data_IF_103986756189
#
_entry.id   IF_103986756189
#
_cell.length_a   1.000
_cell.length_b   1.000
_cell.length_c   1.000
_cell.angle_alpha   90.00
_cell.angle_beta   90.00
_cell.angle_gamma   90.00
#
_symmetry.space_group_name_H-M   'P 1'
#
loop_
_entity.id
_entity.type
_entity.pdbx_description
1 polymer ?
#
# COMPACT_ATOMS: atom_id res chain seq x y z
N UNK A 1 -10.86 -21.38 8.43
CA UNK A 1 -10.00 -21.99 8.63
C UNK A 1 -8.72 -21.64 7.37
N UNK A 2 -9.41 -21.71 6.10
CA UNK A 2 -8.64 -21.28 4.83
C UNK A 2 -7.23 -20.13 5.33
N UNK A 3 -7.73 -18.97 6.18
CA UNK A 3 -7.50 -17.62 6.35
C UNK A 3 -5.98 -18.08 7.15
N UNK A 4 -6.38 -18.92 8.33
CA UNK A 4 -5.57 -18.96 9.74
C UNK A 4 -3.88 -19.91 8.54
N UNK A 5 -4.56 -20.68 7.77
CA UNK A 5 -3.74 -21.94 7.00
C UNK A 5 -3.24 -20.59 6.15
N UNK A 6 -3.73 -19.62 5.61
CA UNK A 6 -3.12 -18.88 5.00
C UNK A 6 -1.59 -17.81 5.46
N UNK A 7 -2.37 -17.44 6.89
CA UNK A 7 -1.31 -16.48 8.16
C UNK A 7 0.06 -17.61 8.05
N UNK A 8 0.09 -19.05 8.78
CA UNK A 8 1.08 -19.36 8.75
C UNK A 8 1.72 -20.21 7.41
N UNK A 9 1.09 -20.24 6.33
CA UNK A 9 1.88 -20.39 5.05
C UNK A 9 2.82 -18.80 4.43
N UNK A 10 2.33 -17.54 4.83
CA UNK A 10 3.08 -16.45 4.83
C UNK A 10 3.93 -16.48 5.73
N UNK A 11 3.94 -16.37 6.87
CA UNK A 11 4.93 -16.73 7.56
C UNK A 11 6.17 -17.40 7.39
N UNK A 12 5.34 -18.62 6.95
CA UNK A 12 6.78 -19.74 6.25
C UNK A 12 7.48 -19.22 5.48
N UNK A 13 6.78 -18.57 4.18
CA UNK A 13 7.30 -18.10 3.10
C UNK A 13 8.54 -17.28 3.43
N UNK A 14 7.91 -16.11 4.04
CA UNK A 14 8.45 -14.98 4.69
C UNK A 14 10.20 -15.46 5.22
N UNK A 15 10.06 -16.96 6.13
CA UNK A 15 10.92 -17.60 7.05
C UNK A 15 11.47 -18.30 5.54
N UNK A 16 11.55 -18.82 4.97
CA UNK A 16 11.58 -19.57 4.01
C UNK A 16 12.67 -18.42 3.25
N UNK A 17 12.37 -17.60 2.96
CA UNK A 17 13.14 -16.19 2.32
C UNK A 17 14.25 -15.28 3.07
N UNK A 18 14.08 -15.54 4.64
CA UNK A 18 14.87 -14.82 5.02
C UNK A 18 16.38 -15.24 4.93
N UNK A 19 16.88 -14.12 5.22
CA UNK A 19 18.66 -13.79 5.05
C UNK A 19 19.13 -14.57 5.91
N UNK A 20 18.86 -14.58 7.11
CA UNK A 20 19.54 -15.26 7.84
C UNK A 20 18.59 -15.52 9.74
N UNK A 21 18.11 -16.63 9.22
CA UNK A 21 16.57 -17.71 10.10
C UNK A 21 16.80 -17.18 11.57
N UNK A 22 18.38 -17.43 11.86
CA UNK A 22 18.53 -17.45 13.51
C UNK A 22 18.61 -16.29 14.53
N UNK A 23 18.58 -15.03 13.54
CA UNK A 23 18.84 -13.61 14.09
C UNK A 23 17.27 -13.04 14.21
N UNK A 24 15.97 -14.05 13.25
CA UNK A 24 14.65 -13.17 13.91
C UNK A 24 14.55 -13.26 15.39
N UNK A 25 14.48 -11.81 15.32
CA UNK A 25 13.96 -11.77 16.99
C UNK A 25 12.40 -11.76 16.84
N UNK A 26 12.06 -12.54 17.39
CA UNK A 26 10.71 -13.65 17.95
C UNK A 26 9.93 -12.34 18.75
N UNK A 27 9.91 -11.45 19.13
CA UNK A 27 9.58 -10.57 20.01
C UNK A 27 9.17 -9.73 18.97
N UNK A 28 10.27 -8.77 18.73
CA UNK A 28 9.52 -7.95 17.44
C UNK A 28 8.46 -8.79 16.37
N UNK A 29 8.77 -9.68 15.96
CA UNK A 29 8.10 -10.62 14.97
C UNK A 29 6.55 -10.79 15.47
N UNK A 30 6.19 -11.36 16.41
CA UNK A 30 5.22 -11.92 17.29
C UNK A 30 4.56 -10.52 17.77
N UNK A 31 5.13 -9.62 18.52
CA UNK A 31 4.08 -8.28 18.85
C UNK A 31 3.89 -7.46 17.38
N UNK A 32 4.44 -7.23 16.38
CA UNK A 32 4.22 -6.97 15.14
C UNK A 32 2.72 -7.58 15.03
N UNK A 33 2.94 -8.68 14.94
CA UNK A 33 1.88 -9.84 14.46
C UNK A 33 0.27 -9.81 15.35
N UNK A 34 0.48 -9.75 16.28
CA UNK A 34 -0.78 -9.21 17.45
C UNK A 34 -1.04 -8.07 17.35
N UNK A 35 0.24 -6.97 17.33
CA UNK A 35 -0.56 -5.22 17.01
C UNK A 35 -1.47 -5.22 15.40
N UNK A 36 -1.33 -6.19 14.40
CA UNK A 36 -1.94 -6.11 13.30
C UNK A 36 -3.15 -6.76 13.50
N UNK A 37 -3.18 -8.32 14.32
CA UNK A 37 -4.65 -8.66 14.58
C UNK A 37 -5.26 -8.09 15.72
N UNK A 38 -4.83 -7.37 16.40
CA UNK A 38 -5.53 -6.49 17.11
C UNK A 38 -6.26 -5.22 16.75
N UNK A 39 -5.41 -4.34 15.91
CA UNK A 39 -5.74 -3.36 15.38
C UNK A 39 -7.26 -4.11 14.52
N UNK A 40 -7.13 -4.79 13.85
CA UNK A 40 -8.07 -5.51 12.81
C UNK A 40 -8.70 -5.55 13.15
N UNK A 41 -9.47 -6.52 14.72
CA UNK A 41 -10.27 -7.19 15.78
C UNK A 41 -10.41 -5.39 15.85
N UNK A 42 -9.99 -4.34 16.72
CA UNK A 42 -10.92 -2.98 16.96
C UNK A 42 -11.72 -2.26 16.14
N UNK A 43 -11.12 -2.53 14.94
CA UNK A 43 -11.71 -1.62 13.43
C UNK A 43 -12.85 -2.49 12.91
N UNK A 44 -12.74 -3.86 12.62
CA UNK A 44 -13.64 -5.08 12.44
C UNK A 44 -14.65 -5.30 12.68
N UNK A 45 -14.21 -5.81 13.83
CA UNK A 45 -15.29 -6.33 15.09
C UNK A 45 -15.80 -5.82 16.03
N UNK A 46 -15.09 -5.08 16.97
CA UNK A 46 -15.09 -4.42 17.99
C UNK A 46 -16.42 -2.73 18.02
N UNK A 47 -17.19 -2.88 17.90
CA UNK A 47 -18.23 -1.82 17.95
C UNK A 47 -17.63 -0.10 17.93
N UNK A 48 -17.12 0.06 19.28
CA UNK A 48 -16.43 1.29 19.40
C UNK A 48 -15.60 1.55 18.63
N UNK A 49 -14.73 0.44 18.04
CA UNK A 49 -13.83 0.65 16.89
C UNK A 49 -14.52 0.79 15.46
N UNK A 50 -15.22 0.13 14.92
CA UNK A 50 -16.32 -0.02 13.98
C UNK A 50 -16.38 1.90 14.41
N UNK A 51 -17.02 2.47 15.13
CA UNK A 51 -18.01 3.72 14.95
C UNK A 51 -16.26 4.61 15.04
N UNK A 52 -15.39 4.74 15.82
CA UNK A 52 -14.06 5.08 15.20
C UNK A 52 -13.90 5.27 13.94
N UNK A 53 -14.12 3.84 13.39
CA UNK A 53 -13.78 3.74 11.80
C UNK A 53 -14.46 4.69 11.03
N UNK A 54 -15.79 4.44 11.23
CA UNK A 54 -16.41 5.08 10.57
C UNK A 54 -16.63 6.79 10.65
N UNK A 55 -16.20 7.30 11.82
CA UNK A 55 -15.90 8.79 11.86
C UNK A 55 -14.73 9.40 11.30
N UNK A 56 -13.52 8.56 11.45
CA UNK A 56 -12.59 9.24 10.70
C UNK A 56 -12.74 8.60 9.03
N UNK A 57 -13.49 7.53 8.51
CA UNK A 57 -14.36 7.33 7.31
C UNK A 57 -14.98 8.60 6.72
N UNK A 58 -15.96 9.17 7.83
CA UNK A 58 -16.90 10.50 7.33
C UNK A 58 -15.94 11.29 7.12
N UNK A 59 -14.60 12.03 8.03
CA UNK A 59 -13.99 13.10 7.38
C UNK A 59 -13.50 13.07 6.33
N UNK A 60 -12.87 11.46 6.05
CA UNK A 60 -11.89 11.67 4.99
C UNK A 60 -13.48 12.18 3.47
N UNK A 61 -14.30 11.25 3.64
CA UNK A 61 -15.42 11.50 2.86
C UNK A 61 -15.42 12.46 2.56
N UNK A 62 -15.70 13.54 3.51
CA UNK A 62 -15.89 15.17 3.56
C UNK A 62 -14.57 15.95 2.80
N UNK A 63 -13.72 15.09 3.36
CA UNK A 63 -12.35 15.64 2.75
C UNK A 63 -12.60 15.38 1.18
N UNK A 64 -13.29 14.64 0.54
CA UNK A 64 -12.69 14.27 -0.63
C UNK A 64 -13.81 15.10 -1.44
N UNK A 65 -15.63 15.43 -0.85
CA UNK A 65 -16.18 16.59 -1.48
C UNK A 65 -16.09 17.51 -1.75
N UNK A 66 -15.22 18.18 -0.78
CA UNK A 66 -14.66 19.53 -0.98
C UNK A 66 -13.22 19.50 -2.06
N UNK A 67 -12.66 18.36 -2.28
CA UNK A 67 -12.39 18.10 -3.70
C UNK A 67 -12.43 18.14 -4.94
N UNK A 68 -13.54 17.43 -4.85
CA UNK A 68 -14.63 17.08 -5.80
C UNK A 68 -15.33 18.69 -6.80
N UNK A 69 -15.26 19.63 -5.19
CA UNK A 69 -15.61 20.95 -5.64
C UNK A 69 -15.03 21.96 -6.51
N UNK A 70 -13.14 21.49 -5.95
CA UNK A 70 -12.36 22.20 -7.04
C UNK A 70 -12.35 21.38 -8.83
N UNK A 71 -12.51 20.24 -8.41
CA UNK A 71 -12.47 19.45 -9.89
C UNK A 71 -13.78 20.08 -10.42
N UNK A 72 -14.80 20.38 -9.82
CA UNK A 72 -16.03 20.86 -10.89
C UNK A 72 -15.86 22.09 -11.29
N UNK A 73 -15.07 23.26 -10.15
CA UNK A 73 -14.72 24.48 -11.06
C UNK A 73 -13.81 24.28 -12.03
N UNK A 74 -12.87 23.30 -11.83
CA UNK A 74 -12.30 23.14 -13.44
C UNK A 74 -12.84 22.51 -14.79
N UNK A 75 -13.51 22.00 -14.40
CA UNK A 75 -13.27 20.36 -15.33
C UNK A 75 -15.17 20.66 -15.36
N UNK A 76 -15.64 21.61 -14.72
CA UNK A 76 -17.46 21.52 -15.46
C UNK A 76 -18.35 20.77 -15.37
N UNK A 77 -18.99 20.37 -16.57
CA UNK A 77 -19.79 19.62 -16.88
C UNK A 77 -18.93 17.74 -16.71
N UNK A 78 -17.59 18.26 -17.37
CA UNK A 78 -17.11 17.22 -17.22
C UNK A 78 -17.05 15.87 -15.73
N UNK A 79 -16.57 16.98 -14.73
CA UNK A 79 -16.86 16.70 -13.53
C UNK A 79 -18.00 15.80 -13.03
N UNK A 80 -18.57 16.50 -13.49
CA UNK A 80 -20.33 15.88 -12.80
C UNK A 80 -21.25 14.94 -13.44
N UNK A 81 -20.94 14.21 -14.27
CA UNK A 81 -21.12 12.84 -14.90
C UNK A 81 -22.10 13.32 -16.16
N UNK A 82 -21.61 14.13 -16.34
CA UNK A 82 -22.65 14.53 -17.82
C UNK A 82 -22.53 13.71 -18.85
N UNK A 83 -21.09 12.97 -18.78
CA UNK A 83 -20.55 12.55 -20.24
C UNK A 83 -19.84 11.41 -19.74
N UNK A 84 -20.62 10.82 -18.32
CA UNK A 84 -19.84 9.39 -17.62
C UNK A 84 -18.45 9.66 -16.95
N UNK A 85 -18.21 8.64 -16.05
CA UNK A 85 -16.85 8.84 -15.00
C UNK A 85 -15.91 8.77 -16.00
N UNK A 86 -15.38 9.78 -15.55
CA UNK A 86 -13.90 9.85 -16.43
C UNK A 86 -12.61 9.70 -15.37
N UNK A 87 -11.87 8.99 -15.28
CA UNK A 87 -11.20 8.60 -14.58
C UNK A 87 -10.28 9.43 -14.40
N UNK A 88 -9.18 10.19 -15.40
CA UNK A 88 -8.67 11.35 -15.37
C UNK A 88 -8.81 12.66 -14.52
N UNK A 89 -10.00 12.94 -14.57
CA UNK A 89 -10.61 14.11 -13.72
C UNK A 89 -11.29 13.28 -12.65
N UNK A 90 -11.80 12.51 -12.08
CA UNK A 90 -12.67 12.52 -10.99
C UNK A 90 -11.73 11.71 -9.95
N UNK A 91 -10.70 11.09 -10.56
CA UNK A 91 -9.37 10.27 -9.39
C UNK A 91 -8.09 10.90 -9.71
N UNK A 92 -7.94 11.39 -10.43
CA UNK A 92 -6.56 12.04 -10.58
C UNK A 92 -6.42 13.72 -10.12
N UNK A 93 -7.86 13.87 -10.38
CA UNK A 93 -8.02 15.28 -10.11
C UNK A 93 -7.84 15.51 -8.52
N UNK A 94 -8.29 14.34 -7.41
CA UNK A 94 -8.66 13.94 -6.04
C UNK A 94 -6.92 13.75 -5.40
N UNK A 95 -6.32 13.34 -6.45
CA UNK A 95 -4.81 12.93 -5.91
C UNK A 95 -4.05 14.11 -5.58
N UNK A 96 -4.51 15.33 -6.58
CA UNK A 96 -3.69 16.75 -6.79
C UNK A 96 -4.46 17.40 -4.96
N UNK A 97 -5.50 17.58 -5.40
CA UNK A 97 -6.19 18.25 -3.66
C UNK A 97 -5.07 17.12 -2.33
N UNK A 98 -5.86 15.98 -2.16
CA UNK A 98 -4.91 15.62 -1.26
C UNK A 98 -3.50 15.50 -0.97
N UNK A 99 -2.71 15.62 -1.77
CA UNK A 99 -1.28 15.80 -1.84
C UNK A 99 -0.81 17.69 -1.56
N UNK A 100 -1.92 18.05 -1.87
CA UNK A 100 -1.88 19.68 -1.42
C UNK A 100 -2.16 19.61 0.00
N UNK A 101 -3.12 19.23 0.81
CA UNK A 101 -3.62 18.86 1.38
C UNK A 101 -3.17 18.71 2.44
N UNK A 102 -1.90 17.48 2.48
CA UNK A 102 -1.09 16.51 3.51
C UNK A 102 0.19 17.77 3.30
N UNK A 103 0.46 18.41 2.00
CA UNK A 103 1.78 19.10 2.09
C UNK A 103 1.15 20.26 3.17
N UNK A 104 0.51 20.92 3.29
CA UNK A 104 -0.01 22.01 4.09
C UNK A 104 -0.24 21.25 5.44
N UNK A 105 -0.52 20.70 5.43
CA UNK A 105 -0.57 19.65 7.40
C UNK A 105 0.76 19.63 7.78
N UNK A 106 1.89 18.92 6.69
CA UNK A 106 3.16 18.52 7.05
C UNK A 106 3.91 20.10 7.44
N UNK A 107 3.32 21.25 6.68
CA UNK A 107 4.04 22.78 6.69
C UNK A 107 3.26 23.32 8.48
N UNK A 108 2.14 22.93 8.96
CA UNK A 108 1.94 23.34 10.07
C UNK A 108 2.37 22.66 11.00
N UNK A 109 2.74 21.57 11.34
CA UNK A 109 3.49 20.48 11.79
C UNK A 109 2.54 19.68 12.63
N UNK A 110 1.22 19.21 11.96
CA UNK A 110 0.12 18.44 12.52
C UNK A 110 1.17 17.06 11.71
N UNK A 111 1.31 16.66 10.53
CA UNK A 111 1.74 15.65 10.51
C UNK A 111 2.97 15.04 10.98
N UNK A 112 4.05 15.84 11.29
CA UNK A 112 5.17 15.36 11.85
C UNK A 112 4.65 14.96 13.69
N UNK A 113 3.90 15.82 14.32
CA UNK A 113 3.12 15.52 15.56
C UNK A 113 2.47 13.33 15.11
N UNK A 114 1.97 14.10 14.36
CA UNK A 114 0.72 12.37 13.92
C UNK A 114 2.07 11.43 14.20
N UNK A 115 3.05 11.54 12.94
CA UNK A 115 4.19 10.44 12.82
C UNK A 115 4.94 10.25 14.04
N UNK A 116 5.74 11.11 14.79
CA UNK A 116 6.11 11.11 15.76
C UNK A 116 5.24 10.10 17.23
N UNK A 117 3.79 10.60 17.36
CA UNK A 117 3.20 9.88 18.22
C UNK A 117 3.10 8.42 17.84
N UNK A 118 2.80 8.19 16.38
CA UNK A 118 2.14 7.00 16.18
C UNK A 118 3.66 5.75 16.05
N UNK A 119 4.44 7.00 15.27
CA UNK A 119 6.00 5.79 15.48
C UNK A 119 6.78 5.60 16.43
N UNK A 120 6.50 6.61 17.28
CA UNK A 120 7.84 6.86 18.56
C UNK A 120 6.76 5.41 19.39
N UNK A 121 5.61 5.13 19.44
CA UNK A 121 4.63 4.70 19.87
C UNK A 121 5.13 3.10 19.09
N UNK A 122 5.03 2.88 17.89
CA UNK A 122 5.31 1.67 17.42
C UNK A 122 6.69 1.25 17.58
N UNK A 123 7.79 2.15 17.50
CA UNK A 123 9.29 1.97 18.12
C UNK A 123 8.81 1.05 19.48
N UNK A 124 8.58 1.98 20.45
CA UNK A 124 8.72 1.35 21.94
C UNK A 124 7.79 0.18 22.08
N UNK A 125 6.86 -0.59 21.44
CA UNK A 125 6.20 -1.65 21.16
C UNK A 125 6.73 -2.84 20.32
N UNK A 126 7.44 -2.50 19.23
CA UNK A 126 7.73 -3.50 18.87
C UNK A 126 9.48 -3.50 18.72
N UNK A 127 10.23 -2.26 19.69
CA UNK A 127 11.26 -2.47 19.88
C UNK A 127 12.29 -2.71 18.37
N UNK A 128 11.78 -1.96 17.30
CA UNK A 128 12.49 -1.45 16.30
C UNK A 128 13.17 -0.18 16.46
N UNK A 129 14.20 0.20 15.08
CA UNK A 129 14.65 1.46 15.06
C UNK A 129 13.46 2.49 14.77
N UNK A 130 14.47 3.59 15.65
CA UNK A 130 13.10 4.90 15.46
C UNK A 130 12.68 5.40 14.22
N UNK A 131 13.83 5.17 13.26
CA UNK A 131 13.84 6.16 12.26
C UNK A 131 12.86 5.11 10.78
N UNK A 132 13.08 3.56 10.72
CA UNK A 132 12.37 2.69 10.45
C UNK A 132 10.88 2.48 10.94
N UNK A 133 10.63 2.94 11.93
CA UNK A 133 9.36 2.89 12.45
C UNK A 133 8.55 4.68 12.64
N UNK A 134 9.06 5.19 12.07
CA UNK A 134 8.71 6.87 12.08
C UNK A 134 8.32 6.96 10.37
N UNK A 135 9.62 6.31 9.28
CA UNK A 135 9.22 5.83 7.73
C UNK A 135 7.91 4.88 7.81
N UNK A 136 7.54 3.80 8.72
CA UNK A 136 6.53 2.89 8.63
C UNK A 136 5.03 3.43 8.53
N UNK A 137 5.46 4.83 9.46
CA UNK A 137 4.06 5.00 9.85
C UNK A 137 3.74 6.51 8.96
N UNK A 138 4.96 7.10 8.35
CA UNK A 138 4.53 8.03 7.54
C UNK A 138 3.74 7.76 6.34
N UNK A 139 4.29 6.02 5.56
CA UNK A 139 3.60 5.58 4.71
C UNK A 139 2.05 5.35 4.76
N UNK A 140 1.95 5.59 5.88
CA UNK A 140 0.19 5.08 5.88
C UNK A 140 -1.04 6.63 5.68
N UNK A 141 0.30 7.70 5.30
CA UNK A 141 0.15 8.95 4.90
C UNK A 141 0.37 9.77 3.90
N UNK A 142 1.24 9.16 3.34
CA UNK A 142 2.58 9.78 2.23
C UNK A 142 3.07 8.49 1.27
N UNK A 143 3.34 8.40 0.09
CA UNK A 143 4.18 7.76 -0.81
C UNK A 143 5.25 6.99 -0.31
N UNK A 144 5.47 5.90 -1.14
CA UNK A 144 6.57 5.32 -0.64
C UNK A 144 7.76 6.05 -0.99
N UNK A 145 8.06 7.39 -2.00
CA UNK A 145 9.10 7.86 -1.88
C UNK A 145 8.68 9.10 -1.46
N UNK A 146 7.86 9.77 -0.52
CA UNK A 146 7.67 10.54 0.52
C UNK A 146 8.00 10.72 1.79
N UNK A 147 7.61 9.33 1.74
CA UNK A 147 7.89 8.96 3.65
C UNK A 147 9.27 8.62 3.97
N UNK A 148 10.23 8.00 3.38
CA UNK A 148 11.99 8.27 3.51
C UNK A 148 12.82 9.22 3.58
N UNK A 149 11.54 10.52 3.26
CA UNK A 149 12.02 11.52 3.37
C UNK A 149 11.83 12.37 4.69
N UNK A 150 10.98 11.86 5.74
CA UNK A 150 10.88 12.09 6.79
C UNK A 150 11.74 11.55 7.45
N UNK A 151 12.61 10.25 7.23
CA UNK A 151 13.62 9.86 7.95
C UNK A 151 15.07 10.09 7.16
N UNK A 152 15.35 10.89 6.13
CA UNK A 152 16.41 11.39 4.91
C UNK A 152 17.69 11.37 5.87
N UNK A 153 18.05 12.19 6.57
CA UNK A 153 19.06 12.40 7.36
C UNK A 153 19.79 11.37 8.17
N UNK A 154 19.04 10.04 8.52
CA UNK A 154 19.24 8.67 8.49
C UNK A 154 19.14 7.35 7.35
N UNK A 155 19.11 7.97 6.00
CA UNK A 155 18.94 6.75 5.49
C UNK A 155 20.53 6.29 5.47
N UNK A 156 21.63 7.51 5.25
CA UNK A 156 22.72 6.81 4.98
C UNK A 156 23.23 5.89 6.14
N UNK A 157 22.99 6.32 7.45
CA UNK A 157 23.22 5.53 9.33
C UNK A 157 22.47 4.57 9.55
N UNK A 158 21.61 4.26 8.48
CA UNK A 158 20.83 3.06 8.63
C UNK A 158 21.45 1.29 8.28
N UNK A 159 21.13 0.68 9.21
CA UNK A 159 21.63 -1.07 9.30
C UNK A 159 20.76 -1.60 7.98
N UNK A 160 21.56 -1.94 7.04
CA UNK A 160 20.78 -3.02 6.35
C UNK A 160 19.39 -3.30 6.29
N UNK A 161 19.47 -4.00 7.75
CA UNK A 161 17.57 -4.35 7.95
C UNK A 161 16.66 -3.14 8.32
N UNK A 162 17.05 -1.88 8.23
CA UNK A 162 16.50 -0.92 9.09
C UNK A 162 16.01 -0.42 7.44
N UNK A 163 16.96 -0.16 6.44
CA UNK A 163 16.95 0.25 5.05
C UNK A 163 15.95 -0.52 4.55
N UNK A 164 16.09 -1.61 4.77
CA UNK A 164 15.04 -3.01 3.92
C UNK A 164 13.50 -2.22 4.34
N UNK A 165 13.21 -2.12 6.18
CA UNK A 165 12.23 -1.99 6.50
C UNK A 165 12.13 -0.35 6.35
N UNK A 166 12.53 0.24 5.59
CA UNK A 166 11.80 1.38 4.86
C UNK A 166 11.69 0.77 3.70
N UNK A 167 12.30 0.62 2.63
CA UNK A 167 11.66 -0.05 1.10
C UNK A 167 10.68 -1.06 1.34
N UNK A 168 10.41 -1.88 2.25
CA UNK A 168 9.07 -2.98 2.74
C UNK A 168 8.18 -2.21 2.78
N UNK A 169 7.77 -1.15 4.32
CA UNK A 169 7.25 0.00 4.50
C UNK A 169 6.62 0.38 3.60
N UNK A 170 7.26 1.39 2.25
CA UNK A 170 6.45 1.98 1.24
C UNK A 170 5.82 1.06 0.35
N UNK A 171 6.46 -0.40 0.23
CA UNK A 171 5.78 -1.21 -0.65
C UNK A 171 4.49 -1.83 -0.01
N UNK A 172 4.62 -2.07 1.20
CA UNK A 172 3.17 -2.61 1.76
C UNK A 172 2.35 -1.58 2.11
N UNK A 173 2.33 -0.32 1.96
CA UNK A 173 1.42 0.46 2.27
C UNK A 173 0.65 1.24 0.87
N UNK A 174 -0.17 2.06 0.62
CA UNK A 174 -0.98 3.16 -0.10
C UNK A 174 -0.29 4.75 0.58
N UNK A 175 -0.20 5.49 -0.38
CA UNK A 175 -0.69 7.00 -0.17
C UNK A 175 -1.96 7.34 -0.09
N UNK A 176 -2.00 8.52 1.20
CA UNK A 176 -3.03 8.85 1.38
C UNK A 176 -4.10 9.49 0.47
N UNK A 177 -3.31 10.41 -0.66
CA UNK A 177 -3.90 10.62 -1.75
C UNK A 177 -4.55 9.49 -2.78
N UNK A 178 -3.52 8.41 -2.92
CA UNK A 178 -4.09 7.35 -4.14
C UNK A 178 -5.02 6.55 -3.38
N UNK A 179 -5.11 5.96 -1.93
CA UNK A 179 -6.08 5.75 -1.40
C UNK A 179 -7.20 6.29 -1.87
N UNK A 180 -7.58 7.82 -1.57
CA UNK A 180 -8.78 8.72 -1.72
C UNK A 180 -9.16 8.06 -3.58
N UNK A 181 -8.01 7.77 -4.17
CA UNK A 181 -8.21 8.04 -5.80
C UNK A 181 -9.02 6.77 -5.85
N UNK A 182 -8.91 5.31 -4.91
CA UNK A 182 -9.22 4.36 -5.14
C UNK A 182 -11.20 4.10 -4.79
N UNK A 183 -11.08 4.79 -3.25
CA UNK A 183 -12.59 5.38 -2.51
C UNK A 183 -13.02 6.26 -3.60
N UNK A 184 -12.76 6.48 -4.77
CA UNK A 184 -13.35 7.96 -5.71
C UNK A 184 -13.70 6.31 -6.98
N UNK A 185 -13.23 5.22 -6.90
CA UNK A 185 -13.73 4.28 -7.75
C UNK A 185 -14.76 3.13 -7.43
N UNK A 186 -14.96 3.95 -6.30
CA UNK A 186 -16.03 2.58 -5.46
C UNK A 186 -15.57 1.67 -4.90
N UNK A 187 -14.63 1.63 -4.16
CA UNK A 187 -13.88 0.79 -3.48
C UNK A 187 -14.08 0.95 -1.66
N UNK A 188 -14.81 0.20 -1.44
CA UNK A 188 -14.97 0.58 0.55
C UNK A 188 -13.78 1.38 1.32
N UNK A 189 -14.24 2.77 1.61
CA UNK A 189 -13.23 3.18 2.32
C UNK A 189 -12.88 2.85 3.60
N UNK A 190 -14.14 2.33 4.78
CA UNK A 190 -13.46 1.51 6.07
C UNK A 190 -12.35 0.69 5.38
N UNK A 191 -12.32 -0.12 4.51
CA UNK A 191 -11.60 -1.42 4.57
C UNK A 191 -10.21 -1.01 3.80
N UNK A 192 -10.26 0.23 2.71
CA UNK A 192 -9.30 0.85 2.72
C UNK A 192 -8.31 1.52 3.56
N UNK A 193 -8.86 2.52 4.85
CA UNK A 193 -8.28 2.95 5.64
C UNK A 193 -8.01 1.99 6.64
N UNK A 194 -8.07 0.86 7.20
CA UNK A 194 -8.19 -0.28 7.98
C UNK A 194 -6.86 -0.57 7.60
N UNK A 195 -6.92 -0.95 6.03
CA UNK A 195 -5.52 -1.60 4.92
C UNK A 195 -4.26 -0.73 5.68
N UNK A 196 -4.60 0.47 5.13
CA UNK A 196 -3.67 1.50 5.22
C UNK A 196 -2.92 1.59 6.91
N UNK A 197 -3.64 1.45 7.83
CA UNK A 197 -2.74 1.80 9.27
C UNK A 197 -2.91 0.25 9.76
N UNK A 198 -3.28 -0.91 9.12
CA UNK A 198 -2.39 -2.43 9.22
C UNK A 198 -1.25 -2.77 8.51
N UNK A 199 -1.06 -1.52 7.05
CA UNK A 199 0.50 -2.00 6.65
C UNK A 199 1.85 -1.51 7.45
N UNK A 200 1.61 -0.64 8.32
CA UNK A 200 2.60 -0.23 9.34
C UNK A 200 3.49 -1.36 9.96
N UNK A 201 2.94 -2.13 10.87
CA UNK A 201 2.88 -3.02 11.47
C UNK A 201 2.82 -4.22 11.15
N UNK A 202 2.18 -4.48 9.53
CA UNK A 202 2.80 -5.65 8.56
C UNK A 202 4.11 -5.74 7.83
N UNK A 203 4.48 -4.40 7.51
CA UNK A 203 5.35 -3.84 6.62
C UNK A 203 6.53 -3.88 7.29
N UNK A 204 6.73 -3.92 8.65
CA UNK A 204 7.96 -4.34 9.73
C UNK A 204 7.92 -5.80 10.11
N UNK A 205 6.74 -6.39 10.14
CA UNK A 205 6.94 -7.96 10.46
C UNK A 205 7.61 -8.85 9.24
N UNK A 206 7.08 -8.35 8.11
CA UNK A 206 8.02 -8.92 7.00
C UNK A 206 9.40 -8.58 6.63
N UNK A 207 9.22 -7.67 6.74
CA UNK A 207 10.81 -6.79 6.86
C UNK A 207 11.76 -7.77 7.84
N UNK A 208 11.01 -7.76 9.11
CA UNK A 208 12.25 -8.39 10.06
C UNK A 208 12.35 -9.66 9.93
N UNK A 209 11.38 -10.63 9.50
CA UNK A 209 11.87 -12.14 8.81
C UNK A 209 12.36 -11.99 8.09
N UNK A 210 12.17 -11.38 7.07
CA UNK A 210 13.03 -11.65 5.42
C UNK A 210 14.61 -11.26 5.94
N UNK A 211 14.88 -9.51 6.05
CA UNK A 211 16.22 -9.34 6.58
C UNK A 211 16.06 -8.93 8.01
N UNK A 212 16.26 -10.19 8.88
CA UNK A 212 16.68 -9.67 10.19
C UNK A 212 17.63 -8.72 10.49
N UNK A 213 17.57 -7.80 12.00
CA UNK A 213 18.65 -6.96 12.55
C UNK A 213 20.11 -8.48 12.74
N UNK A 214 21.20 -7.56 12.37
CA UNK A 214 22.36 -8.29 12.93
C UNK A 214 23.23 -7.42 13.18
N UNK A 215 22.72 -5.92 12.99
CA UNK A 215 23.93 -5.58 13.16
C UNK A 215 23.84 -4.41 14.84
N UNK A 216 24.46 -3.92 15.13
CA UNK A 216 24.13 -3.29 16.58
C UNK A 216 23.42 -1.56 16.04
N UNK A 217 22.09 -1.24 16.42
CA UNK A 217 21.53 -0.37 16.28
C UNK A 217 22.00 0.92 17.18
N UNK A 218 22.81 1.99 16.43
CA UNK A 218 23.72 2.81 17.40
C UNK A 218 22.31 3.89 17.87
N UNK A 219 22.36 3.97 19.55
CA UNK A 219 20.92 4.91 19.92
C UNK A 219 20.91 6.37 20.00
N UNK A 220 22.60 6.52 19.42
CA UNK A 220 22.30 8.34 19.05
C UNK A 220 21.27 8.75 17.66
N UNK A 221 20.96 7.78 17.33
CA UNK A 221 19.59 8.31 15.98
C UNK A 221 18.70 8.37 16.47
N UNK A 222 18.38 8.62 17.90
CA UNK A 222 17.04 8.98 18.62
C UNK A 222 16.94 10.27 19.13
N UNK A 223 17.52 11.10 18.73
CA UNK A 223 17.15 12.38 19.02
C UNK A 223 17.07 13.69 18.39
N UNK A 224 17.72 13.60 17.06
CA UNK A 224 17.34 14.78 16.16
C UNK A 224 16.62 14.84 15.71
N UNK A 225 15.62 16.80 15.70
CA UNK A 225 14.72 16.71 15.39
C UNK A 225 14.04 16.52 13.30
N UNK A 226 13.01 16.02 13.33
CA UNK A 226 12.45 15.62 11.68
C UNK A 226 13.20 17.70 10.96
N UNK A 227 14.14 16.91 10.23
CA UNK A 227 14.11 18.17 9.45
C UNK A 227 14.30 17.89 8.02
N UNK A 228 12.44 18.31 8.00
CA UNK A 228 12.04 18.34 7.05
C UNK A 228 12.14 19.65 5.97
N UNK A 229 12.54 20.01 4.51
CA UNK A 229 12.11 20.96 3.82
C UNK A 229 11.13 21.67 4.21
N UNK A 230 11.31 23.16 4.94
CA UNK A 230 10.27 24.14 5.16
C UNK A 230 10.01 24.71 3.66
N UNK A 231 9.05 24.74 3.02
CA UNK A 231 8.06 25.53 2.44
C UNK A 231 8.54 27.11 3.30
N UNK A 232 8.50 28.66 2.67
CA UNK A 232 8.16 29.65 3.44
C UNK A 232 7.15 29.67 4.02
N UNK A 233 5.94 29.47 3.53
CA UNK A 233 4.59 29.97 4.11
C UNK A 233 3.58 28.62 3.73
N UNK A 234 2.55 28.36 4.60
CA UNK A 234 1.55 27.70 3.99
C UNK A 234 1.05 27.54 2.87
N UNK A 235 1.10 28.71 1.91
CA UNK A 235 0.20 28.80 0.67
C UNK A 235 1.28 28.34 -0.52
N UNK A 236 2.75 28.38 -0.27
CA UNK A 236 4.48 27.65 -1.30
C UNK A 236 3.77 26.30 -0.85
N UNK A 237 3.58 25.67 0.61
CA UNK A 237 3.55 24.14 0.87
C UNK A 237 2.60 23.78 0.19
N UNK A 238 1.23 23.68 0.51
CA UNK A 238 0.08 23.65 -0.92
C UNK A 238 0.12 24.02 -1.94
N UNK A 239 0.67 25.01 -2.95
CA UNK A 239 1.58 25.19 -4.15
C UNK A 239 2.12 23.95 -4.44
N UNK A 240 3.48 23.65 -3.48
CA UNK A 240 4.18 22.42 -3.68
C UNK A 240 3.85 20.81 -3.64
N UNK A 241 2.74 21.09 -2.80
CA UNK A 241 2.08 19.75 -2.68
C UNK A 241 0.98 19.44 -3.60
N UNK A 242 -0.05 20.77 -4.43
CA UNK A 242 -0.20 20.59 -5.44
C UNK A 242 0.60 19.96 -6.73
N UNK A 243 1.33 20.64 -6.93
CA UNK A 243 2.60 20.05 -8.30
C UNK A 243 3.48 18.89 -7.99
N UNK A 244 3.75 18.41 -6.44
CA UNK A 244 3.14 16.62 -6.74
C UNK A 244 2.55 16.35 -6.78
N UNK A 245 1.17 16.25 -6.44
CA UNK A 245 0.16 15.76 -6.67
C UNK A 245 -0.14 15.42 -8.20
N UNK A 246 0.26 16.66 -8.92
CA UNK A 246 0.25 16.67 -10.31
C UNK A 246 1.07 15.57 -10.96
N UNK A 247 2.35 15.62 -10.50
CA UNK A 247 3.48 14.52 -11.03
C UNK A 247 2.96 13.14 -10.85
N UNK A 248 2.30 12.79 -9.79
CA UNK A 248 1.84 11.62 -9.52
C UNK A 248 0.20 11.28 -10.22
N UNK A 249 -0.40 11.98 -10.47
CA UNK A 249 -1.86 12.19 -11.22
C UNK A 249 -0.82 11.59 -12.48
N UNK A 250 -0.02 12.29 -13.10
CA UNK A 250 0.59 12.27 -14.52
C UNK A 250 1.16 10.91 -14.66
N UNK A 251 2.04 10.16 -13.45
CA UNK A 251 2.61 9.04 -13.57
C UNK A 251 1.82 7.83 -13.65
N UNK A 252 0.51 8.25 -12.66
CA UNK A 252 -0.49 6.97 -12.58
C UNK A 252 -1.17 6.80 -13.85
N UNK A 253 -1.63 8.14 -14.61
CA UNK A 253 -2.68 7.87 -15.75
C UNK A 253 -1.69 7.65 -17.14
N UNK A 254 -0.38 8.12 -16.90
CA UNK A 254 0.41 7.30 -18.07
C UNK A 254 1.13 6.12 -17.59
N UNK A 255 0.92 5.61 -16.82
CA UNK A 255 1.44 3.82 -16.39
C UNK A 255 0.14 3.29 -16.75
N UNK A 256 -1.05 3.65 -16.42
CA UNK A 256 -2.46 3.09 -16.41
C UNK A 256 -2.83 3.05 -18.26
N UNK A 257 -2.42 4.03 -18.97
CA UNK A 257 -2.61 4.00 -20.42
C UNK A 257 -1.85 2.70 -21.16
N UNK A 258 -0.40 3.07 -20.70
CA UNK A 258 0.27 1.91 -21.11
C UNK A 258 -0.24 0.47 -20.15
N UNK A 259 -0.21 0.38 -19.41
CA UNK A 259 -0.21 -1.17 -18.65
C UNK A 259 -1.61 -1.99 -19.25
N UNK A 260 -2.75 -0.87 -19.24
CA UNK A 260 -3.91 -1.40 -19.65
C UNK A 260 -4.17 -1.28 -21.49
N UNK A 261 -3.40 -1.17 -22.34
CA UNK A 261 -3.05 -0.88 -23.55
C UNK A 261 -2.05 -2.53 -23.76
N UNK A 262 -0.55 -2.84 -23.24
CA UNK A 262 -0.26 -3.88 -22.98
C UNK A 262 -1.09 -5.32 -22.72
N UNK A 263 -1.99 -4.70 -21.93
CA UNK A 263 -2.58 -6.12 -21.11
C UNK A 263 -3.64 -6.14 -22.37
N UNK A 264 -4.41 -5.57 -23.35
CA UNK A 264 -5.45 -5.68 -24.53
C UNK A 264 -4.61 -6.54 -25.69
N UNK A 265 -3.53 -6.30 -25.45
CA UNK A 265 -2.66 -6.79 -26.74
C UNK A 265 -2.03 -7.94 -26.06
N UNK A 266 -1.40 -8.55 -25.02
CA UNK A 266 -1.30 -9.91 -24.40
C UNK A 266 -2.87 -10.43 -25.17
N UNK A 267 -3.98 -9.71 -24.25
CA UNK A 267 -5.28 -10.70 -24.82
C UNK A 267 -5.52 -11.12 -25.89
N UNK A 268 -5.30 -9.97 -26.74
CA UNK A 268 -5.20 -10.53 -28.04
C UNK A 268 -4.56 -11.33 -29.03
N UNK A 269 -3.46 -11.41 -28.52
CA UNK A 269 -2.47 -12.67 -28.74
C UNK A 269 -2.70 -14.12 -28.28
N UNK A 270 -2.78 -13.90 -26.97
CA UNK A 270 -3.78 -15.23 -25.89
C UNK A 270 -4.43 -15.59 -26.80
N UNK A 271 -5.81 -15.39 -27.27
CA UNK A 271 -7.11 -15.06 -27.61
C UNK A 271 -6.69 -15.76 -28.67
N UNK A 272 -6.00 -15.07 -29.79
CA UNK A 272 -5.78 -15.74 -31.25
C UNK A 272 -4.71 -17.16 -30.85
N UNK A 273 -4.14 -17.58 -30.10
CA UNK A 273 -3.26 -18.76 -29.78
C UNK A 273 -4.47 -19.57 -28.95
N UNK A 274 -5.05 -19.15 -28.39
CA UNK A 274 -6.35 -20.35 -27.54
C UNK A 274 -7.24 -20.29 -28.72
N UNK A 275 -7.66 -19.75 -29.49
CA UNK A 275 -8.63 -19.96 -30.58
C UNK A 275 -8.21 -21.37 -31.36
N UNK A 276 -6.60 -21.43 -31.83
CA UNK A 276 -6.21 -22.47 -32.66
C UNK A 276 -6.77 -24.16 -31.88
N UNK A 277 -6.89 -23.35 -30.43
CA UNK A 277 -6.88 -24.95 -29.33
C UNK A 277 -8.63 -24.96 -29.22
N UNK A 278 -9.51 -23.94 -29.46
CA UNK A 278 -10.68 -23.43 -28.64
C UNK A 278 -11.07 -23.62 -27.54
N UNK A 279 -9.92 -22.68 -26.57
CA UNK A 279 -10.18 -21.93 -25.49
C UNK A 279 -9.69 -20.69 -25.21
N UNK A 280 -10.59 -20.01 -24.34
CA UNK A 280 -10.34 -18.66 -24.44
C UNK A 280 -9.55 -18.09 -23.13
N UNK A 281 -8.29 -17.76 -23.77
CA UNK A 281 -7.32 -17.61 -23.15
C UNK A 281 -7.02 -15.81 -22.92
N UNK A 282 -6.69 -16.07 -21.78
CA UNK A 282 -6.91 -14.28 -21.28
C UNK A 282 -5.37 -14.19 -20.35
N UNK A 283 -4.81 -13.01 -20.13
CA UNK A 283 -3.99 -12.59 -18.88
C UNK A 283 -4.29 -12.79 -17.37
N UNK A 284 -5.69 -12.25 -17.73
CA UNK A 284 -6.67 -12.94 -15.78
C UNK A 284 -6.84 -13.91 -16.07
N UNK A 285 -7.22 -15.04 -16.33
CA UNK A 285 -7.47 -16.51 -16.30
C UNK A 285 -6.51 -16.65 -16.20
N UNK A 286 -4.98 -16.42 -16.70
CA UNK A 286 -3.96 -17.35 -16.66
C UNK A 286 -3.35 -16.86 -15.01
N UNK A 287 -3.72 -15.64 -14.47
CA UNK A 287 -3.76 -15.04 -13.44
C UNK A 287 -4.30 -15.43 -12.65
N UNK A 288 -5.40 -15.94 -13.12
CA UNK A 288 -6.48 -16.26 -12.00
C UNK A 288 -6.61 -17.58 -11.41
N UNK A 289 -5.72 -18.50 -12.24
CA UNK A 289 -5.39 -19.84 -11.79
C UNK A 289 -3.93 -19.94 -11.62
N UNK A 290 -2.80 -19.31 -11.72
CA UNK A 290 -1.39 -19.13 -10.85
C UNK A 290 -1.88 -18.90 -9.42
N UNK A 291 -2.87 -17.63 -9.40
CA UNK A 291 -3.06 -16.97 -7.97
C UNK A 291 -4.42 -17.50 -7.06
N UNK A 292 -5.05 -18.75 -7.46
CA UNK A 292 -6.18 -19.19 -7.16
C UNK A 292 -6.16 -19.65 -5.67
N UNK A 293 -4.68 -20.16 -5.30
CA UNK A 293 -4.79 -20.95 -4.65
C UNK A 293 -4.06 -19.76 -3.59
N UNK A 294 -3.66 -19.29 -3.88
CA UNK A 294 -3.56 -18.10 -2.57
C UNK A 294 -4.95 -16.96 -2.58
N UNK A 295 -5.47 -16.98 -2.97
CA UNK A 295 -6.59 -16.46 -2.86
C UNK A 295 -7.49 -17.48 -2.13
N UNK A 296 -7.25 -18.45 -2.36
CA UNK A 296 -8.37 -19.67 -1.27
C UNK A 296 -7.51 -19.56 0.22
N UNK A 297 -6.44 -19.51 0.60
CA UNK A 297 -5.31 -19.41 1.36
C UNK A 297 -5.62 -18.18 2.13
N UNK A 298 -5.47 -16.87 1.86
CA UNK A 298 -5.68 -16.12 2.59
C UNK A 298 -7.75 -15.66 2.97
N UNK A 299 -8.44 -17.15 2.61
CA UNK A 299 -9.83 -16.84 3.14
C UNK A 299 -10.83 -16.76 1.94
N UNK A 300 -10.72 -17.13 0.29
CA UNK A 300 -11.48 -16.60 -0.21
C UNK A 300 -11.96 -17.94 -0.72
N UNK A 301 -13.20 -17.78 -0.35
CA UNK A 301 -14.28 -19.50 -1.24
C UNK A 301 -13.78 -19.93 -2.62
N UNK A 302 -13.51 -21.29 -2.78
CA UNK A 302 -12.90 -21.71 -4.08
C UNK A 302 -13.65 -21.22 -5.12
N UNK A 303 -14.82 -21.13 -5.03
CA UNK A 303 -15.67 -20.83 -6.60
C UNK A 303 -14.99 -19.44 -6.77
N UNK A 304 -14.66 -18.65 -6.08
CA UNK A 304 -14.85 -17.19 -6.15
C UNK A 304 -12.76 -17.04 -6.47
N UNK A 305 -12.02 -17.84 -6.00
CA UNK A 305 -10.43 -17.94 -6.20
C UNK A 305 -9.87 -17.80 -6.86
N UNK A 306 -10.70 -18.28 -8.18
CA UNK A 306 -10.09 -17.60 -9.96
C UNK A 306 -10.30 -16.20 -10.30
N UNK A 307 -11.51 -15.88 -9.79
CA UNK A 307 -11.78 -13.90 -9.77
C UNK A 307 -10.90 -13.54 -9.02
N UNK A 308 -10.76 -13.78 -7.82
CA UNK A 308 -10.18 -13.26 -7.13
C UNK A 308 -8.42 -13.23 -7.43
N UNK A 309 -8.03 -14.29 -7.52
CA UNK A 309 -6.76 -14.88 -8.05
C UNK A 309 -6.53 -13.70 -8.87
N UNK A 310 -7.22 -13.56 -9.86
CA UNK A 310 -7.08 -12.58 -11.43
C UNK A 310 -6.13 -11.39 -10.80
N UNK A 311 -7.37 -10.45 -9.55
CA UNK A 311 -7.18 -9.10 -9.15
C UNK A 311 -5.91 -9.23 -8.47
N UNK A 312 -5.72 -10.41 -7.60
CA UNK A 312 -4.39 -10.65 -6.57
C UNK A 312 -2.85 -10.43 -8.06
N UNK A 313 -2.55 -11.05 -8.71
CA UNK A 313 -1.89 -11.47 -9.92
C UNK A 313 -1.80 -10.12 -10.77
N UNK A 314 -3.02 -9.50 -10.93
CA UNK A 314 -3.10 -8.29 -11.86
C UNK A 314 -2.10 -7.41 -11.16
N UNK A 315 -2.63 -7.22 -9.36
CA UNK A 315 -1.74 -6.45 -8.70
C UNK A 315 -0.39 -6.31 -8.48
N UNK A 316 0.30 -7.70 -8.34
CA UNK A 316 1.78 -7.88 -8.19
C UNK A 316 1.74 -7.81 -9.60
N UNK A 317 1.86 -8.18 -10.93
CA UNK A 317 2.60 -8.42 -12.22
C UNK A 317 2.12 -7.05 -12.48
N UNK A 318 1.13 -6.33 -12.59
CA UNK A 318 1.04 -4.44 -13.15
C UNK A 318 1.13 -4.04 -12.03
N UNK A 319 -0.11 -3.72 -11.72
CA UNK A 319 -0.33 -2.27 -9.95
C UNK A 319 -1.55 -2.52 -9.71
N UNK A 320 -1.67 -1.99 -8.21
CA UNK A 320 -2.45 -2.27 -7.85
C UNK A 320 -3.79 -1.29 -8.23
N UNK A 321 -3.64 -0.25 -9.01
CA UNK A 321 -4.94 0.79 -9.45
C UNK A 321 -5.83 -0.04 -11.12
N UNK A 322 -5.20 -1.20 -11.42
CA UNK A 322 -5.35 -1.91 -12.62
C UNK A 322 -6.37 -3.15 -11.82
N UNK A 323 -5.81 -3.33 -10.58
CA UNK A 323 -6.73 -4.60 -10.06
C UNK A 323 -8.08 -4.03 -9.48
N UNK A 324 -7.71 -2.90 -8.57
CA UNK A 324 -8.93 -2.18 -7.99
C UNK A 324 -9.80 -1.46 -9.06
N UNK A 325 -9.50 -1.41 -10.23
CA UNK A 325 -10.38 -0.85 -11.77
C UNK A 325 -11.36 -2.44 -11.85
N UNK A 326 -10.67 -2.75 -12.09
CA UNK A 326 -10.97 -4.87 -12.55
C UNK A 326 -12.16 -5.14 -11.06
N UNK A 327 -11.41 -4.94 -9.95
CA UNK A 327 -12.41 -5.39 -8.84
C UNK A 327 -13.72 -4.90 -8.91
N UNK A 328 -14.21 -3.24 -9.35
CA UNK A 328 -15.01 -2.49 -9.56
C UNK A 328 -16.19 -3.60 -10.56
N UNK A 329 -15.33 -3.63 -11.80
CA UNK A 329 -15.87 -4.65 -12.80
C UNK A 329 -16.57 -6.00 -13.00
N UNK A 330 -15.68 -6.67 -11.09
CA UNK A 330 -16.09 -8.01 -11.33
C UNK A 330 -17.05 -8.25 -9.90
N UNK A 331 -17.06 -7.06 -8.99
CA UNK A 331 -17.80 -7.13 -7.78
C UNK A 331 -18.69 -7.84 -7.63
N UNK A 332 -19.89 -8.01 -8.35
CA UNK A 332 -21.03 -8.76 -8.33
C UNK A 332 -20.81 -10.35 -8.26
N UNK A 333 -19.53 -10.33 -8.81
CA UNK A 333 -18.98 -12.08 -8.98
C UNK A 333 -18.89 -12.84 -7.50
N UNK A 334 -18.43 -11.62 -6.69
CA UNK A 334 -17.17 -12.20 -5.30
C UNK A 334 -18.74 -11.61 -4.34
N UNK A 335 -18.63 -12.33 -3.44
CA UNK A 335 -19.56 -12.16 -1.89
C UNK A 335 -18.34 -10.96 -1.25
N UNK A 336 -19.44 -9.72 -0.28
CA UNK A 336 -18.66 -8.79 0.60
C UNK A 336 -17.87 -9.67 1.10
N UNK A 337 -17.75 -10.33 1.72
CA UNK A 337 -16.77 -11.03 2.23
C UNK A 337 -15.57 -11.25 1.52
N UNK A 338 -15.70 -11.57 0.52
CA UNK A 338 -14.02 -11.94 -0.48
C UNK A 338 -13.97 -10.41 -0.65
N UNK A 339 -15.05 -9.44 -0.90
CA UNK A 339 -14.58 -8.23 -1.38
C UNK A 339 -13.70 -7.33 -0.48
N UNK A 340 -13.84 -7.75 0.65
CA UNK A 340 -13.25 -6.86 1.69
C UNK A 340 -11.50 -7.50 1.83
N UNK A 341 -11.36 -9.06 1.77
CA UNK A 341 -10.35 -10.02 1.58
C UNK A 341 -9.24 -9.11 0.70
N UNK A 342 -9.99 -9.12 -0.95
CA UNK A 342 -9.47 -8.85 -1.79
C UNK A 342 -9.06 -7.27 -1.93
N UNK A 343 -9.33 -6.39 -1.34
CA UNK A 343 -9.38 -4.98 -1.12
C UNK A 343 -8.41 -4.80 0.00
N UNK A 344 -8.11 -5.91 1.35
CA UNK A 344 -6.82 -5.43 2.00
C UNK A 344 -5.69 -6.00 1.27
N UNK A 345 -5.87 -7.24 0.21
CA UNK A 345 -4.78 -7.89 -0.59
C UNK A 345 -4.19 -6.91 -1.33
N UNK A 346 -5.02 -6.34 -2.06
CA UNK A 346 -4.34 -5.32 -2.97
C UNK A 346 -3.67 -3.51 -2.79
N UNK A 347 -4.94 -3.73 -1.12
CA UNK A 347 -3.92 -2.43 -0.54
C UNK A 347 -2.44 -2.22 -0.24
N UNK A 348 -1.79 -2.17 -1.35
CA UNK A 348 -0.25 -1.64 -1.34
C UNK A 348 0.88 -1.37 -2.50
N UNK A 349 1.44 -0.76 -2.76
CA UNK A 349 2.54 -0.77 -4.11
C UNK A 349 3.08 -1.62 -4.72
N UNK A 350 2.97 -3.01 -3.85
CA UNK A 350 4.24 -3.98 -3.71
C UNK A 350 4.07 -4.21 -5.00
N UNK A 351 4.32 -4.13 -5.83
CA UNK A 351 4.20 -4.78 -7.75
C UNK A 351 5.67 -4.90 -9.01
N UNK A 352 5.67 -5.66 -9.75
CA UNK A 352 7.05 -5.72 -10.41
C UNK A 352 7.60 -4.24 -10.75
N UNK A 353 6.87 -3.55 -11.22
CA UNK A 353 6.87 -1.88 -12.00
C UNK A 353 7.20 -0.69 -10.78
N UNK A 354 7.52 -0.90 -9.39
CA UNK A 354 7.69 -0.81 -8.49
C UNK A 354 9.64 -0.63 -8.29
N UNK A 355 9.78 -1.90 -8.72
CA UNK A 355 11.36 -1.78 -8.69
C UNK A 355 12.11 -0.74 -9.32
N UNK A 356 11.47 0.34 -10.67
CA UNK A 356 11.98 1.37 -11.11
C UNK A 356 11.98 2.24 -10.33
N UNK A 357 10.50 2.23 -9.41
CA UNK A 357 10.47 3.50 -8.41
C UNK A 357 11.46 3.47 -7.38
N UNK A 358 11.49 2.48 -6.67
CA UNK A 358 12.41 2.16 -5.61
C UNK A 358 13.71 2.85 -6.33
N UNK A 359 14.10 2.69 -7.28
CA UNK A 359 15.61 2.38 -7.99
C UNK A 359 16.11 4.18 -8.19
N UNK A 360 14.54 5.02 -9.22
CA UNK A 360 14.96 6.08 -9.33
C UNK A 360 14.27 7.31 -8.25
N UNK A 361 13.26 6.18 -7.17
CA UNK A 361 12.90 7.08 -6.09
C UNK A 361 13.76 7.35 -5.01
N UNK A 362 13.78 6.33 -4.31
CA UNK A 362 14.44 6.13 -3.17
C UNK A 362 16.37 5.94 -3.45
N UNK A 363 16.87 5.63 -4.33
CA UNK A 363 18.29 5.85 -4.90
C UNK A 363 18.46 7.28 -4.95
N UNK A 364 17.70 7.82 -5.67
CA UNK A 364 18.34 9.37 -5.94
C UNK A 364 18.31 9.88 -4.49
N UNK A 365 17.36 9.88 -3.54
CA UNK A 365 17.90 10.37 -2.04
C UNK A 365 19.38 9.75 -1.52
N UNK A 366 19.24 8.48 -1.67
CA UNK A 366 20.34 7.81 -1.07
C UNK A 366 21.76 6.79 -2.11
N UNK A 367 22.16 7.62 -2.97
CA UNK A 367 22.99 7.34 -4.25
C UNK A 367 23.96 6.02 -3.97
N UNK A 368 24.38 6.10 -2.82
CA UNK A 368 25.86 4.95 -2.14
C UNK A 368 24.73 3.65 -1.94
N UNK A 369 23.35 3.43 -1.86
CA UNK A 369 23.04 2.69 -1.44
C UNK A 369 22.12 2.11 -2.79
N UNK A 370 22.32 2.86 -3.66
CA UNK A 370 21.45 1.96 -5.07
C UNK A 370 21.52 0.70 -5.21
N UNK A 371 22.87 0.26 -5.35
CA UNK A 371 23.32 -1.25 -5.08
C UNK A 371 22.45 -2.22 -4.49
N UNK A 372 22.42 -1.54 -3.19
CA UNK A 372 21.77 -2.36 -1.98
C UNK A 372 19.91 -2.41 -2.67
N UNK A 373 19.28 -1.25 -3.23
CA UNK A 373 17.80 -1.22 -3.56
C UNK A 373 17.90 -2.19 -4.87
N UNK A 374 18.80 -2.66 -5.36
CA UNK A 374 19.01 -3.46 -7.03
C UNK A 374 18.89 -4.32 -6.29
N UNK A 375 20.11 -5.24 -5.30
CA UNK A 375 20.42 -6.06 -4.93
C UNK A 375 18.60 -6.71 -4.35
N UNK A 376 18.19 -5.80 -3.23
CA UNK A 376 17.39 -6.41 -2.48
C UNK A 376 15.56 -5.82 -2.99
N UNK A 377 16.03 -5.38 -3.90
CA UNK A 377 14.31 -4.82 -3.98
C UNK A 377 13.33 -5.74 -4.62
N UNK A 378 13.69 -7.00 -5.36
CA UNK A 378 12.67 -7.66 -5.58
C UNK A 378 12.10 -8.89 -4.16
N UNK A 379 12.86 -8.63 -3.38
CA UNK A 379 13.04 -9.49 -1.61
C UNK A 379 12.33 -8.39 -1.38
N UNK A 380 11.96 -7.05 -1.53
CA UNK A 380 11.31 -6.13 -0.39
C UNK A 380 9.75 -5.87 -1.46
N UNK A 381 9.69 -6.34 -2.78
CA UNK A 381 8.53 -6.56 -3.43
C UNK A 381 7.58 -7.70 -2.70
N UNK A 382 8.56 -8.77 -2.53
CA UNK A 382 7.99 -9.72 -2.10
C UNK A 382 7.29 -9.63 -0.80
N UNK A 383 8.29 -9.23 0.53
CA UNK A 383 8.00 -8.75 1.44
C UNK A 383 6.70 -7.35 1.62
N UNK A 384 6.21 -7.19 0.89
CA UNK A 384 5.53 -5.89 0.66
C UNK A 384 3.84 -6.91 0.24
N UNK A 385 4.56 -8.00 -0.71
CA UNK A 385 3.51 -8.71 -1.17
C UNK A 385 2.70 -9.56 0.12
N UNK A 386 3.62 -10.14 0.67
CA UNK A 386 3.30 -11.30 1.96
C UNK A 386 2.64 -10.24 3.30
N UNK A 387 3.28 -8.96 3.23
CA UNK A 387 2.73 -7.98 4.21
C UNK A 387 1.28 -7.92 3.87
N UNK A 388 0.47 -7.24 2.59
CA UNK A 388 -0.62 -7.53 2.30
C UNK A 388 -1.39 -8.43 2.71
N UNK A 389 -1.14 -9.31 1.74
CA UNK A 389 -1.78 -11.32 1.93
C UNK A 389 -1.69 -11.14 3.28
N UNK A 390 -0.87 -10.63 4.47
CA UNK A 390 -1.11 -10.99 6.11
C UNK A 390 -1.94 -10.20 6.42
N UNK A 391 -2.57 -9.03 5.83
CA UNK A 391 -3.29 -8.23 6.49
C UNK A 391 -4.96 -8.84 5.44
N UNK A 392 -5.01 -9.34 4.65
CA UNK A 392 -6.15 -9.87 3.78
C UNK A 392 -6.29 -10.90 4.81
N UNK A 393 -5.35 -12.03 5.27
CA UNK A 393 -5.60 -13.03 5.81
C UNK A 393 -6.34 -13.00 7.23
N UNK A 394 -5.82 -11.92 7.98
CA UNK A 394 -6.03 -11.35 9.39
C UNK A 394 -7.40 -11.68 9.02
N UNK A 395 -7.76 -10.03 8.13
CA UNK A 395 -9.52 -9.72 7.56
C UNK A 395 -10.34 -10.79 7.55
N UNK A 396 -9.61 -11.56 6.50
CA UNK A 396 -10.49 -12.99 6.53
C UNK A 396 -11.26 -13.27 7.67
N UNK A 397 -10.16 -13.97 8.58
CA UNK A 397 -10.19 -14.10 9.93
C UNK A 397 -11.57 -13.59 11.21
N UNK A 398 -11.62 -12.95 11.08
CA UNK A 398 -11.81 -11.34 11.64
C UNK A 398 -13.40 -11.16 11.11
N UNK A 399 -13.62 -11.20 10.10
CA UNK A 399 -14.44 -11.01 9.16
C UNK A 399 -15.66 -12.29 9.16
N UNK A 400 -15.38 -13.08 9.23
CA UNK A 400 -15.88 -14.57 8.99
C UNK A 400 -16.37 -15.09 11.25
N UNK A 401 -15.52 -14.15 11.81
CA UNK A 401 -16.54 -14.29 13.20
C UNK A 401 -17.92 -13.88 13.19
#
# INVERSE_FOLDING_TARGET
>A
MSSLLGMGAILLVAWLFSTNRKNINLRTVSLALLLQIFFALLVLYVPAGKEALNRVTGAVSQLINYGQDGIGFLFGGLANGSVGFVFAINVLGIIIFFSALISGLYHLGIMPKVINLIGGGLQKLLGTGRAESLSATANIFVGMIEAPLVVKPYLHKMTDSQFFAVMTGGLASVAGGTLVGYASLGVELNYLIAAAFMSAPAGLLMAKIMLPETEHVDAAIAQDELDLPKSTNVVEAIADGAMSGVKIAVAVGATLLAFVSVIALLNGLLGWFGGWFGIELSFELIMGYVFAPVAWLIGIPWHEAITAGSLIGNKVVVNEFVAFIQLIEVKEQLSAHSQAIVTFALCGFANISTMAILIGGLGSLVPERRSFISHYGFRAIGAGVLANLMSASIAGVILSL
#
